data_IF_812273879717
#
_entry.id   IF_812273879717
#
_cell.length_a   1.000
_cell.length_b   1.000
_cell.length_c   1.000
_cell.angle_alpha   90.00
_cell.angle_beta   90.00
_cell.angle_gamma   90.00
#
_symmetry.space_group_name_H-M   'P 1'
#
loop_
_entity.id
_entity.type
_entity.pdbx_description
1 polymer ?
#
# COMPACT_ATOMS: atom_id res chain seq x y z
N UNK A 1 15.09 8.03 8.75
CA UNK A 1 14.82 8.83 9.28
C UNK A 1 13.76 7.27 10.05
N UNK A 2 13.60 7.21 11.63
CA UNK A 2 12.65 5.87 12.30
C UNK A 2 11.38 6.17 11.77
N UNK A 3 11.09 4.86 11.26
CA UNK A 3 9.71 4.49 10.77
C UNK A 3 8.68 5.39 11.83
N UNK A 4 8.69 5.12 12.91
CA UNK A 4 8.08 5.47 13.86
C UNK A 4 7.50 6.87 14.10
N UNK A 5 8.59 7.48 13.41
CA UNK A 5 8.33 9.10 13.11
C UNK A 5 7.11 9.52 12.19
N UNK A 6 6.41 8.54 11.64
CA UNK A 6 5.73 8.77 10.84
C UNK A 6 3.71 8.96 11.33
N UNK A 7 4.23 8.39 13.08
CA UNK A 7 2.89 8.47 13.95
C UNK A 7 2.97 10.01 14.86
N UNK A 8 4.27 10.84 14.41
CA UNK A 8 3.94 11.98 15.01
C UNK A 8 3.32 12.69 14.71
N UNK A 9 2.35 13.67 15.67
CA UNK A 9 1.80 15.09 15.12
C UNK A 9 2.37 15.82 14.73
N UNK A 10 3.69 15.83 14.93
CA UNK A 10 5.24 17.34 14.69
C UNK A 10 5.90 16.47 13.70
N UNK A 11 5.45 15.29 12.45
CA UNK A 11 5.87 15.21 12.01
C UNK A 11 6.28 16.19 10.82
N UNK A 12 7.35 16.14 10.11
CA UNK A 12 7.65 17.43 8.81
C UNK A 12 6.91 16.81 7.85
N UNK A 13 5.50 16.55 7.89
CA UNK A 13 4.93 16.20 6.30
C UNK A 13 5.31 17.57 5.88
N UNK A 14 5.42 18.68 5.87
CA UNK A 14 5.98 19.77 4.98
C UNK A 14 7.60 20.14 5.17
N UNK A 15 8.76 19.23 5.75
CA UNK A 15 10.10 19.15 5.64
C UNK A 15 10.54 18.60 4.38
N UNK A 16 11.51 19.30 3.35
CA UNK A 16 12.25 18.64 2.81
C UNK A 16 12.95 17.44 2.68
N UNK A 17 12.32 16.42 2.76
CA UNK A 17 13.37 15.14 2.67
C UNK A 17 12.82 14.15 1.67
N UNK A 18 14.07 13.85 0.77
CA UNK A 18 13.38 12.86 -0.20
C UNK A 18 14.41 12.95 -1.26
N UNK A 19 14.36 12.60 -2.73
CA UNK A 19 15.49 12.26 -3.83
C UNK A 19 15.31 13.53 -5.03
N UNK A 20 14.25 13.93 -4.70
CA UNK A 20 14.37 15.73 -5.26
C UNK A 20 13.57 16.56 -5.07
N UNK A 21 14.09 18.02 -4.56
CA UNK A 21 13.45 19.03 -4.17
C UNK A 21 13.16 20.61 -5.30
N UNK A 22 12.63 19.90 -6.44
CA UNK A 22 12.09 21.05 -7.26
C UNK A 22 12.02 22.54 -6.68
N UNK A 23 12.90 23.28 -7.14
CA UNK A 23 12.95 24.99 -7.43
C UNK A 23 11.67 25.07 -7.44
N UNK A 24 10.64 25.59 -6.51
CA UNK A 24 9.14 25.86 -7.23
C UNK A 24 9.22 27.44 -8.08
N UNK A 25 10.16 28.22 -7.83
CA UNK A 25 10.19 29.22 -8.59
C UNK A 25 10.30 29.44 -10.04
N UNK A 26 11.39 28.62 -10.21
CA UNK A 26 12.44 27.84 -11.85
C UNK A 26 11.29 26.89 -12.45
N UNK A 27 9.88 26.26 -11.58
CA UNK A 27 9.29 25.13 -12.05
C UNK A 27 7.94 25.92 -12.70
N UNK A 28 7.59 27.29 -11.78
CA UNK A 28 6.62 28.64 -12.14
C UNK A 28 7.41 28.88 -13.66
N UNK A 29 8.35 29.86 -13.60
CA UNK A 29 9.31 30.41 -14.72
C UNK A 29 9.53 29.16 -15.54
N UNK A 30 9.55 27.97 -15.55
CA UNK A 30 9.29 27.37 -17.07
C UNK A 30 8.15 26.81 -16.99
N UNK A 31 7.14 26.94 -16.87
CA UNK A 31 5.50 26.72 -17.37
C UNK A 31 5.86 28.13 -18.23
N UNK A 32 5.90 29.31 -17.62
CA UNK A 32 5.85 30.65 -18.28
C UNK A 32 6.08 30.73 -19.53
N UNK A 33 7.32 30.17 -19.83
CA UNK A 33 8.37 30.06 -20.35
C UNK A 33 8.05 29.30 -21.58
N UNK A 34 6.94 28.22 -20.81
CA UNK A 34 6.56 27.45 -22.22
C UNK A 34 4.82 27.83 -22.60
N UNK A 35 4.53 29.31 -22.07
CA UNK A 35 3.25 30.04 -22.83
C UNK A 35 1.95 29.76 -21.81
N UNK A 36 2.26 29.50 -20.67
CA UNK A 36 1.34 29.36 -19.85
C UNK A 36 1.17 31.04 -18.60
N UNK A 37 0.29 31.62 -18.93
CA UNK A 37 -0.17 32.77 -17.87
C UNK A 37 0.38 32.45 -16.31
N UNK A 38 0.97 33.44 -15.63
CA UNK A 38 1.43 33.41 -14.35
C UNK A 38 0.46 32.30 -12.96
N UNK A 39 -0.73 32.81 -13.34
CA UNK A 39 -2.00 32.36 -12.36
C UNK A 39 -2.16 30.66 -12.77
N UNK A 40 -1.93 30.53 -14.23
CA UNK A 40 -2.35 28.66 -14.60
C UNK A 40 -1.12 27.86 -13.68
N UNK A 41 0.40 28.70 -14.52
CA UNK A 41 1.38 28.32 -13.73
C UNK A 41 1.56 27.93 -12.52
N UNK A 42 0.90 28.41 -11.59
CA UNK A 42 0.73 28.58 -10.21
C UNK A 42 -0.43 27.24 -9.86
N UNK A 43 -1.47 27.19 -10.82
CA UNK A 43 -2.52 26.22 -10.25
C UNK A 43 -2.01 24.84 -10.75
N UNK A 44 -1.02 24.84 -12.20
CA UNK A 44 -0.47 23.70 -12.76
C UNK A 44 0.22 22.96 -11.02
N UNK A 45 1.56 23.62 -10.58
CA UNK A 45 2.19 23.66 -9.93
C UNK A 45 1.36 22.72 -8.14
N UNK A 46 0.47 23.48 -8.07
CA UNK A 46 -0.48 23.77 -6.69
C UNK A 46 -0.84 22.25 -6.77
N UNK A 47 -1.26 22.02 -8.73
CA UNK A 47 -2.34 20.46 -8.94
C UNK A 47 -1.66 19.48 -8.57
N UNK A 48 -0.21 19.64 -8.60
CA UNK A 48 0.89 18.75 -8.51
C UNK A 48 1.81 18.91 -9.60
N UNK A 49 1.52 19.24 -10.59
CA UNK A 49 2.38 19.00 -11.86
C UNK A 49 3.99 19.65 -11.90
N UNK A 50 5.22 19.66 -11.59
CA UNK A 50 6.48 19.44 -11.75
C UNK A 50 7.18 19.02 -12.67
N UNK A 51 7.91 20.19 -13.09
CA UNK A 51 8.92 20.15 -14.35
C UNK A 51 10.57 19.97 -13.74
N UNK A 52 10.72 19.00 -14.41
CA UNK A 52 11.86 18.74 -13.97
C UNK A 52 13.21 19.10 -15.38
N UNK A 53 13.53 20.25 -15.34
CA UNK A 53 14.52 20.94 -16.30
C UNK A 53 15.13 19.44 -16.80
N UNK A 54 16.60 19.08 -15.75
CA UNK A 54 17.51 18.35 -16.63
C UNK A 54 16.86 17.28 -17.49
N UNK A 55 15.52 16.83 -17.26
CA UNK A 55 15.04 15.67 -18.03
C UNK A 55 14.12 16.04 -18.93
N UNK A 56 13.84 17.50 -19.12
CA UNK A 56 12.52 17.62 -19.80
C UNK A 56 11.51 17.53 -19.61
N UNK A 57 10.83 16.87 -18.20
CA UNK A 57 9.76 16.21 -17.99
C UNK A 57 8.94 16.98 -17.46
N UNK A 58 7.44 17.33 -17.82
CA UNK A 58 6.28 17.34 -16.22
C UNK A 58 6.47 16.19 -15.67
N UNK A 59 5.76 16.23 -14.68
CA UNK A 59 5.19 14.98 -13.73
C UNK A 59 3.91 15.18 -13.25
N UNK A 60 3.46 14.48 -13.45
CA UNK A 60 2.04 14.72 -12.40
C UNK A 60 1.84 13.59 -11.14
N UNK A 61 2.73 14.56 -9.60
CA UNK A 61 2.86 14.07 -9.25
C UNK A 61 2.25 13.13 -8.04
N UNK A 62 0.69 13.15 -8.01
CA UNK A 62 -0.20 12.27 -8.35
C UNK A 62 0.01 10.32 -8.33
N UNK A 63 0.66 10.38 -9.90
CA UNK A 63 0.43 9.14 -10.31
C UNK A 63 2.24 8.76 -10.60
N UNK A 64 2.79 9.66 -11.17
CA UNK A 64 3.94 10.00 -11.60
C UNK A 64 5.32 10.10 -10.11
N UNK A 65 6.57 9.78 -10.57
CA UNK A 65 7.60 10.00 -9.44
C UNK A 65 8.90 10.42 -10.36
N UNK A 66 9.74 10.21 -9.95
CA UNK A 66 10.99 10.75 -10.31
C UNK A 66 12.03 9.95 -11.23
N UNK A 67 11.52 9.52 -12.60
CA UNK A 67 11.69 8.83 -13.45
C UNK A 67 11.75 9.70 -14.56
N UNK A 68 13.12 9.73 -15.37
CA UNK A 68 13.65 10.04 -16.66
C UNK A 68 13.06 9.87 -18.01
N UNK A 69 11.68 9.43 -17.73
CA UNK A 69 11.38 8.60 -18.85
C UNK A 69 9.51 9.72 -18.81
N UNK A 70 9.24 8.98 -20.05
CA UNK A 70 7.95 9.55 -20.54
C UNK A 70 6.79 8.85 -20.78
N UNK A 71 5.54 8.54 -20.21
CA UNK A 71 4.62 7.60 -20.74
C UNK A 71 3.36 8.26 -21.58
N UNK A 72 3.26 9.82 -21.32
CA UNK A 72 2.37 10.59 -21.59
C UNK A 72 0.80 10.35 -20.99
N UNK A 73 0.92 9.47 -20.08
CA UNK A 73 -0.45 9.80 -19.08
C UNK A 73 0.01 10.83 -17.56
N UNK A 74 1.31 10.37 -17.40
CA UNK A 74 1.56 11.13 -15.58
C UNK A 74 2.82 11.98 -15.78
N UNK A 75 3.88 11.23 -16.89
CA UNK A 75 4.96 12.38 -17.44
C UNK A 75 4.99 12.30 -19.11
N UNK A 76 5.58 13.49 -19.39
CA UNK A 76 5.02 14.07 -20.24
C UNK A 76 5.77 15.72 -20.82
N UNK A 77 6.64 15.47 -21.74
CA UNK A 77 7.12 17.11 -22.24
C UNK A 77 6.48 18.14 -21.73
N UNK A 78 7.62 19.21 -21.38
CA UNK A 78 7.32 20.12 -21.33
C UNK A 78 5.97 21.43 -22.06
N UNK A 79 6.73 20.78 -23.70
CA UNK A 79 6.51 21.42 -24.87
C UNK A 79 4.68 20.65 -25.37
N UNK A 80 4.38 19.45 -24.98
CA UNK A 80 3.51 18.67 -24.85
C UNK A 80 1.91 19.15 -24.02
N UNK A 81 2.51 19.52 -22.62
CA UNK A 81 1.86 19.83 -21.28
C UNK A 81 0.44 20.67 -21.48
N UNK A 82 0.66 21.26 -22.39
CA UNK A 82 -0.89 21.88 -22.68
C UNK A 82 -1.81 21.30 -23.55
N UNK A 83 -1.37 20.36 -24.02
CA UNK A 83 -2.01 19.97 -25.70
C UNK A 83 -2.40 18.49 -24.72
N UNK A 84 -1.93 17.97 -23.87
CA UNK A 84 -1.89 16.70 -23.02
C UNK A 84 -3.05 16.86 -22.04
N UNK A 85 -3.34 18.25 -20.83
CA UNK A 85 -4.30 19.01 -20.18
C UNK A 85 -5.27 18.99 -20.77
N UNK A 86 -5.30 19.72 -21.94
CA UNK A 86 -6.56 20.47 -22.49
C UNK A 86 -7.61 19.20 -23.11
N UNK A 87 -7.06 18.23 -23.67
CA UNK A 87 -7.63 17.19 -23.99
C UNK A 87 -8.87 16.82 -23.04
N UNK A 88 -9.95 16.08 -23.43
CA UNK A 88 -10.76 15.70 -23.37
C UNK A 88 -10.65 14.40 -22.13
N UNK A 89 -11.20 14.32 -21.36
CA UNK A 89 -10.96 13.31 -20.49
C UNK A 89 -10.83 11.41 -21.51
N UNK A 90 -9.85 10.97 -21.16
CA UNK A 90 -9.36 9.49 -22.21
C UNK A 90 -9.16 8.66 -21.27
N UNK A 91 -9.74 8.26 -19.78
CA UNK A 91 -9.77 6.84 -19.32
C UNK A 91 -10.69 5.73 -19.77
N UNK A 92 -9.84 4.70 -20.09
CA UNK A 92 -10.47 3.85 -20.68
C UNK A 92 -11.05 3.10 -19.82
N UNK A 93 -11.31 3.61 -18.45
CA UNK A 93 -12.08 2.70 -16.97
C UNK A 93 -13.09 2.28 -17.47
N UNK A 94 -14.03 1.29 -17.76
CA UNK A 94 -15.35 1.05 -17.86
C UNK A 94 -16.06 1.42 -16.39
N UNK A 95 -17.42 2.09 -16.22
CA UNK A 95 -18.42 1.86 -15.10
C UNK A 95 -19.11 0.99 -15.49
N UNK A 96 -19.93 0.58 -14.41
CA UNK A 96 -21.13 -0.73 -14.57
C UNK A 96 -21.54 -0.41 -13.44
N UNK A 97 -23.16 -0.25 -12.96
CA UNK A 97 -23.97 -0.55 -11.91
C UNK A 97 -24.81 -1.97 -12.04
N UNK A 98 -24.07 -2.65 -10.47
CA UNK A 98 -24.68 -3.79 -9.94
C UNK A 98 -25.86 -3.89 -9.49
N UNK A 99 -27.37 -4.09 -9.87
CA UNK A 99 -28.56 -4.32 -9.77
C UNK A 99 -28.94 -5.18 -8.57
N UNK A 100 -27.89 -6.30 -8.43
CA UNK A 100 -28.46 -7.22 -7.19
C UNK A 100 -26.82 -8.16 -7.31
N UNK A 101 -26.84 -9.03 -6.26
CA UNK A 101 -25.38 -9.94 -6.16
C UNK A 101 -25.24 -11.04 -7.58
N UNK A 102 -26.68 -11.46 -8.37
CA UNK A 102 -26.42 -11.85 -9.66
C UNK A 102 -25.32 -10.62 -10.05
N UNK A 103 -26.40 -10.03 -10.58
CA UNK A 103 -25.56 -9.21 -11.61
C UNK A 103 -24.13 -8.77 -11.24
N UNK A 104 -23.80 -8.66 -9.66
CA UNK A 104 -22.39 -7.63 -9.69
C UNK A 104 -21.84 -9.42 -9.87
N UNK A 105 -22.09 -10.53 -9.70
CA UNK A 105 -21.02 -11.76 -9.82
C UNK A 105 -20.83 -11.99 -11.86
N UNK A 106 -21.96 -11.54 -12.16
CA UNK A 106 -21.81 -11.47 -14.25
C UNK A 106 -21.28 -10.31 -14.17
N UNK A 107 -21.16 -9.54 -14.24
CA UNK A 107 -20.22 -8.10 -14.07
C UNK A 107 -18.72 -9.12 -14.24
N UNK A 108 -18.56 -9.24 -12.75
CA UNK A 108 -17.67 -9.95 -12.59
C UNK A 108 -16.80 -11.05 -13.46
N UNK A 109 -17.68 -11.82 -13.73
CA UNK A 109 -17.67 -13.13 -14.68
C UNK A 109 -16.68 -12.10 -16.40
N UNK A 110 -17.80 -11.54 -16.78
CA UNK A 110 -17.70 -10.79 -18.01
C UNK A 110 -16.32 -10.01 -17.57
N UNK A 111 -15.58 -9.57 -17.14
CA UNK A 111 -14.84 -8.86 -16.61
C UNK A 111 -13.49 -9.69 -16.77
N UNK A 112 -13.16 -10.73 -15.86
CA UNK A 112 -12.54 -11.71 -16.13
C UNK A 112 -12.48 -12.21 -17.75
N UNK A 113 -13.06 -12.77 -18.01
CA UNK A 113 -13.16 -12.75 -19.19
C UNK A 113 -12.80 -12.00 -20.81
N UNK A 114 -12.80 -11.01 -20.88
CA UNK A 114 -12.47 -9.59 -21.00
C UNK A 114 -10.73 -9.21 -20.89
N UNK A 115 -10.17 -9.28 -19.77
CA UNK A 115 -8.95 -9.37 -19.17
C UNK A 115 -7.84 -9.55 -19.71
N UNK A 116 -6.90 -9.30 -20.54
CA UNK A 116 -5.73 -10.83 -20.14
C UNK A 116 -5.16 -10.37 -18.97
N UNK A 117 -5.34 -11.89 -17.66
CA UNK A 117 -4.91 -11.84 -16.80
C UNK A 117 -5.57 -12.26 -15.50
N UNK A 118 -5.93 -12.16 -14.16
CA UNK A 118 -6.48 -12.30 -13.60
C UNK A 118 -6.65 -10.84 -12.93
N UNK A 119 -7.92 -10.79 -12.48
CA UNK A 119 -8.46 -9.69 -11.80
C UNK A 119 -8.39 -9.87 -10.39
N UNK A 120 -7.36 -8.44 -9.92
CA UNK A 120 -7.79 -7.98 -8.04
C UNK A 120 -8.73 -7.10 -8.17
N UNK A 121 -9.32 -6.95 -6.90
CA UNK A 121 -10.29 -6.47 -5.89
C UNK A 121 -10.25 -5.55 -5.10
N UNK A 122 -10.67 -4.37 -4.96
CA UNK A 122 -10.75 -3.27 -3.85
C UNK A 122 -12.26 -2.51 -3.51
N UNK A 123 -12.80 -2.72 -2.60
CA UNK A 123 -14.02 -2.28 -2.09
C UNK A 123 -13.51 -1.11 -0.95
N UNK A 124 -14.93 -0.38 -1.51
CA UNK A 124 -14.42 1.35 -1.08
C UNK A 124 -16.13 1.51 -0.44
N UNK A 125 -16.72 2.15 0.39
CA UNK A 125 -17.92 2.79 0.98
C UNK A 125 -18.18 3.95 -0.29
N UNK A 126 -17.55 4.39 -0.70
CA UNK A 126 -17.68 5.16 -1.70
C UNK A 126 -16.60 5.29 -2.68
N UNK A 127 -16.78 6.37 -3.47
CA UNK A 127 -15.81 6.41 -5.02
C UNK A 127 -14.67 7.64 -4.42
N UNK A 128 -13.75 7.99 -4.24
CA UNK A 128 -12.71 8.62 -3.89
C UNK A 128 -12.14 9.29 -5.23
N UNK A 129 -12.18 10.26 -5.27
CA UNK A 129 -11.68 11.52 -6.49
C UNK A 129 -10.57 12.31 -5.83
N UNK A 130 -9.31 12.51 -6.58
CA UNK A 130 -8.76 13.30 -6.55
C UNK A 130 -9.39 14.97 -6.57
N UNK A 131 -9.42 15.91 -5.31
CA UNK A 131 -10.08 17.17 -5.65
C UNK A 131 -9.39 18.54 -5.72
N UNK A 132 -8.46 18.11 -7.24
CA UNK A 132 -7.39 19.66 -7.21
C UNK A 132 -8.31 20.64 -9.35
N UNK A 133 -7.79 21.33 -9.25
CA UNK A 133 -7.90 22.61 -10.32
C UNK A 133 -7.76 21.99 -11.52
N UNK A 134 -6.35 21.68 -11.46
CA UNK A 134 -5.94 21.49 -12.59
C UNK A 134 -6.09 19.64 -12.61
N UNK A 135 -7.04 18.74 -13.22
CA UNK A 135 -6.85 17.54 -13.08
C UNK A 135 -5.96 16.84 -14.04
N UNK A 136 -5.69 15.48 -14.70
CA UNK A 136 -4.80 14.75 -15.72
C UNK A 136 -6.37 13.88 -16.22
N UNK A 137 -6.46 14.10 -17.66
CA UNK A 137 -7.12 13.77 -18.02
C UNK A 137 -7.47 12.19 -18.48
N UNK A 138 -5.93 11.67 -18.36
CA UNK A 138 -5.78 10.23 -18.68
C UNK A 138 -6.76 9.57 -17.52
N UNK A 139 -6.87 9.79 -16.02
CA UNK A 139 -7.24 9.33 -14.92
C UNK A 139 -8.79 9.95 -14.49
N UNK A 140 -9.37 10.84 -15.39
CA UNK A 140 -11.08 11.19 -15.19
C UNK A 140 -11.91 10.45 -15.65
N UNK A 141 -12.49 9.87 -14.63
CA UNK A 141 -13.84 9.08 -15.26
C UNK A 141 -14.81 9.94 -14.90
N UNK A 142 -16.05 9.88 -15.95
CA UNK A 142 -16.71 10.70 -16.26
C UNK A 142 -18.01 10.44 -15.21
N UNK A 143 -18.67 11.14 -13.84
CA UNK A 143 -19.26 11.28 -13.20
C UNK A 143 -18.93 10.94 -11.90
N UNK A 144 -17.44 10.10 -11.81
CA UNK A 144 -16.71 10.16 -11.31
C UNK A 144 -15.04 10.37 -10.52
N UNK A 145 -15.56 11.32 -11.35
CA UNK A 145 -14.05 12.23 -11.17
C UNK A 145 -12.52 12.01 -11.63
N UNK A 146 -11.51 12.28 -10.98
CA UNK A 146 -10.30 12.20 -11.05
C UNK A 146 -9.96 10.72 -10.39
N UNK A 147 -9.88 9.23 -10.08
CA UNK A 147 -9.61 8.18 -9.26
C UNK A 147 -8.34 8.63 -8.76
N UNK A 148 -8.60 8.20 -7.44
CA UNK A 148 -7.22 8.11 -6.46
C UNK A 148 -7.14 6.60 -5.75
N UNK A 149 -6.37 5.89 -5.78
CA UNK A 149 -5.70 4.62 -5.38
C UNK A 149 -4.66 4.63 -4.66
N UNK A 150 -4.45 6.31 -4.01
CA UNK A 150 -3.29 6.60 -3.74
C UNK A 150 -3.19 5.81 -2.15
N UNK A 151 -2.40 5.30 -1.59
CA UNK A 151 -1.88 4.48 -0.23
C UNK A 151 -2.11 5.80 0.80
N UNK A 152 -2.64 5.23 1.99
CA UNK A 152 -3.25 5.86 3.09
C UNK A 152 -1.35 7.40 3.23
N UNK A 153 -0.39 6.59 3.50
CA UNK A 153 0.95 7.13 3.50
C UNK A 153 1.13 8.51 2.47
N UNK A 154 0.98 7.89 1.37
CA UNK A 154 0.83 9.03 0.70
C UNK A 154 -0.41 9.82 0.06
N UNK A 155 -1.55 9.72 0.73
CA UNK A 155 -2.08 10.95 0.59
C UNK A 155 -1.74 11.65 1.61
N UNK A 156 -1.71 11.31 2.91
CA UNK A 156 -0.89 12.76 4.10
C UNK A 156 0.47 13.66 3.73
N UNK A 157 0.81 12.99 2.78
CA UNK A 157 2.22 13.36 2.12
C UNK A 157 1.70 14.89 1.47
N UNK A 158 0.93 13.93 0.35
CA UNK A 158 0.88 14.73 -1.24
C UNK A 158 -0.65 15.58 -0.19
N UNK A 159 -0.91 15.46 0.64
CA UNK A 159 -2.44 16.55 1.55
C UNK A 159 -1.36 18.12 1.88
N UNK A 160 0.31 17.59 1.99
CA UNK A 160 1.03 18.56 2.78
C UNK A 160 1.89 19.11 1.66
N UNK A 161 2.74 18.47 1.03
CA UNK A 161 3.82 18.34 -0.17
C UNK A 161 3.41 18.03 -1.29
N UNK A 162 2.56 18.51 -1.94
CA UNK A 162 2.60 17.23 -3.35
C UNK A 162 3.97 17.64 -4.35
N UNK A 163 4.47 18.51 -4.21
CA UNK A 163 6.40 18.86 -4.74
C UNK A 163 7.32 18.33 -4.72
N UNK A 164 7.22 17.33 -3.55
CA UNK A 164 8.22 16.80 -2.88
C UNK A 164 8.48 14.90 -3.33
N UNK A 165 9.31 14.77 -4.17
CA UNK A 165 9.47 13.22 -3.95
C UNK A 165 10.39 12.47 -2.98
N UNK A 166 9.36 12.24 -1.62
CA UNK A 166 9.62 11.54 -0.48
C UNK A 166 10.03 9.92 -0.48
N UNK A 167 10.99 8.82 -0.08
CA UNK A 167 10.56 8.06 0.22
C UNK A 167 10.47 7.73 1.52
N UNK A 168 9.64 6.14 1.63
CA UNK A 168 8.99 6.11 3.12
C UNK A 168 10.20 4.89 3.75
N UNK A 169 10.41 4.73 5.12
CA UNK A 169 11.29 3.60 5.19
C UNK A 169 10.24 3.01 5.73
N UNK A 170 10.57 1.21 5.23
CA UNK A 170 10.13 0.36 6.77
C UNK A 170 10.59 0.17 8.09
N UNK A 171 9.72 -0.20 8.93
CA UNK A 171 10.75 -1.06 9.72
C UNK A 171 11.97 -1.47 10.02
N UNK A 172 12.94 -1.07 10.55
CA UNK A 172 14.24 -1.09 10.33
C UNK A 172 14.63 -3.28 11.22
N UNK A 173 15.86 -3.36 10.56
CA UNK A 173 16.18 -4.74 10.81
C UNK A 173 16.03 -5.36 11.98
N UNK A 174 16.54 -4.70 13.14
CA UNK A 174 16.33 -4.64 14.29
C UNK A 174 14.98 -4.57 15.17
N UNK A 175 14.62 -3.87 14.43
CA UNK A 175 12.46 -3.93 15.10
C UNK A 175 12.22 -5.20 14.85
N UNK A 176 12.12 -5.35 12.91
CA UNK A 176 11.58 -6.85 12.68
C UNK A 176 12.36 -8.16 13.48
N UNK A 177 13.19 -8.27 13.60
CA UNK A 177 14.05 -9.11 14.24
C UNK A 177 13.83 -8.84 15.70
N UNK A 178 13.22 -8.04 16.34
CA UNK A 178 12.85 -8.32 17.74
C UNK A 178 11.08 -8.71 17.56
N UNK A 179 10.32 -8.70 16.45
CA UNK A 179 9.24 -9.03 16.47
C UNK A 179 9.39 -10.46 16.49
N UNK A 180 9.99 -10.98 14.80
CA UNK A 180 10.50 -12.35 14.14
C UNK A 180 11.21 -13.45 15.08
N UNK A 181 12.30 -12.84 15.88
CA UNK A 181 13.01 -13.79 17.31
C UNK A 181 12.14 -14.24 17.94
N UNK A 182 10.66 -13.61 18.41
CA UNK A 182 9.63 -13.92 19.12
C UNK A 182 9.10 -15.89 18.89
N UNK A 183 9.69 -16.24 17.51
CA UNK A 183 9.45 -17.83 17.40
C UNK A 183 10.29 -18.75 18.04
N UNK A 184 11.39 -18.18 18.63
CA UNK A 184 12.51 -19.14 19.43
C UNK A 184 12.45 -18.20 20.57
N UNK A 185 12.69 -19.01 21.54
CA UNK A 185 13.15 -18.78 22.94
C UNK A 185 14.67 -18.14 22.61
N UNK A 186 14.41 -17.30 23.50
CA UNK A 186 15.73 -16.49 22.96
C UNK A 186 16.55 -16.94 24.77
N UNK A 187 16.12 -16.71 25.83
CA UNK A 187 16.72 -17.77 26.69
C UNK A 187 17.64 -18.42 26.48
N UNK A 188 16.74 -19.71 25.44
CA UNK A 188 18.08 -20.77 25.35
C UNK A 188 18.77 -20.55 24.32
N UNK A 189 18.36 -20.20 23.57
CA UNK A 189 19.31 -19.18 22.56
C UNK A 189 21.11 -19.02 22.79
N UNK A 190 20.99 -18.41 24.11
CA UNK A 190 21.82 -17.31 24.81
C UNK A 190 22.45 -18.59 25.93
N UNK A 191 21.42 -19.57 26.19
CA UNK A 191 22.42 -20.19 27.11
C UNK A 191 23.08 -21.73 26.00
N UNK A 192 22.47 -22.26 24.97
CA UNK A 192 22.82 -22.85 24.15
C UNK A 192 24.36 -22.28 23.40
N UNK A 193 24.15 -20.79 22.74
CA UNK A 193 25.43 -20.01 22.98
C UNK A 193 26.65 -20.27 23.55
N UNK A 194 26.30 -19.94 24.94
CA UNK A 194 27.35 -19.73 26.01
C UNK A 194 28.16 -21.04 26.11
N UNK A 195 26.92 -22.60 26.16
CA UNK A 195 27.74 -24.00 26.03
C UNK A 195 28.81 -23.98 25.19
N UNK A 196 28.57 -23.75 23.94
CA UNK A 196 29.16 -24.19 22.66
C UNK A 196 30.53 -23.19 22.67
N UNK A 197 30.59 -21.39 23.15
CA UNK A 197 31.79 -21.03 23.34
C UNK A 197 32.67 -21.59 24.56
N UNK A 198 31.82 -22.00 25.52
CA UNK A 198 32.77 -22.60 26.44
C UNK A 198 33.40 -24.08 25.59
N UNK A 199 32.68 -24.71 25.12
CA UNK A 199 33.72 -25.10 24.00
C UNK A 199 34.37 -25.23 22.96
N UNK A 200 35.03 -24.01 23.07
CA UNK A 200 35.51 -23.76 22.02
C UNK A 200 35.53 -23.30 20.59
N UNK A 201 33.51 -23.05 20.42
CA UNK A 201 33.73 -22.81 19.05
C UNK A 201 33.40 -21.35 19.26
N UNK A 202 34.01 -21.16 18.09
CA UNK A 202 33.61 -19.01 17.95
C UNK A 202 32.27 -18.74 17.28
N UNK A 203 31.19 -17.90 18.04
CA UNK A 203 30.14 -17.63 17.62
C UNK A 203 29.82 -16.16 17.84
N UNK A 204 30.50 -15.26 16.81
CA UNK A 204 30.51 -13.97 16.74
C UNK A 204 29.83 -13.17 15.84
N UNK A 205 29.35 -14.40 15.05
CA UNK A 205 28.74 -13.42 14.02
C UNK A 205 27.19 -14.22 13.56
N UNK A 206 26.70 -13.83 12.65
CA UNK A 206 25.27 -14.76 12.38
C UNK A 206 25.92 -15.66 11.38
N UNK A 207 26.46 -15.71 10.79
CA UNK A 207 27.29 -16.78 9.77
C UNK A 207 27.98 -17.93 10.77
N UNK A 208 28.56 -17.49 11.99
CA UNK A 208 29.31 -18.33 12.80
C UNK A 208 28.16 -19.50 13.30
N UNK A 209 27.13 -18.43 13.69
CA UNK A 209 26.10 -19.42 14.65
C UNK A 209 25.38 -20.28 13.47
N UNK A 210 25.10 -20.02 12.17
CA UNK A 210 24.63 -21.51 10.79
C UNK A 210 25.15 -22.39 10.97
N UNK A 211 26.99 -22.31 11.15
CA UNK A 211 28.36 -22.69 10.58
C UNK A 211 28.02 -23.68 12.14
N UNK A 212 27.90 -23.61 12.98
CA UNK A 212 27.79 -24.45 14.18
C UNK A 212 27.28 -25.52 14.65
N UNK A 213 28.20 -26.24 15.82
CA UNK A 213 27.79 -27.41 15.46
C UNK A 213 26.06 -28.03 16.84
N UNK A 214 25.63 -27.04 16.90
CA UNK A 214 24.47 -27.46 17.84
C UNK A 214 23.19 -26.61 16.66
N UNK A 215 22.08 -28.24 16.03
CA UNK A 215 21.38 -27.64 14.31
C UNK A 215 20.70 -26.86 15.44
N UNK A 216 19.78 -26.05 16.24
CA UNK A 216 19.06 -25.28 16.88
C UNK A 216 19.74 -24.14 16.84
N UNK A 217 20.66 -23.78 17.45
CA UNK A 217 21.57 -22.16 16.98
C UNK A 217 21.75 -21.86 15.82
N UNK A 218 22.44 -23.39 14.89
CA UNK A 218 22.45 -23.27 13.18
C UNK A 218 21.00 -22.78 12.38
N UNK A 219 19.97 -23.09 12.94
CA UNK A 219 18.51 -22.86 12.63
C UNK A 219 18.44 -21.36 12.91
N UNK A 220 18.73 -20.78 13.91
CA UNK A 220 18.20 -19.49 14.24
C UNK A 220 19.42 -18.26 13.42
N UNK A 221 20.42 -19.09 13.50
CA UNK A 221 21.35 -18.32 12.84
C UNK A 221 21.23 -18.07 11.54
N UNK A 222 20.95 -19.25 10.43
CA UNK A 222 20.61 -19.42 9.42
C UNK A 222 19.34 -18.22 9.35
N UNK A 223 18.04 -18.11 10.27
CA UNK A 223 17.44 -17.04 10.28
C UNK A 223 17.45 -15.69 10.19
N UNK A 224 18.39 -15.62 11.47
CA UNK A 224 18.97 -14.18 11.37
C UNK A 224 19.70 -13.48 10.19
N UNK A 225 20.55 -14.53 9.70
CA UNK A 225 21.21 -14.11 8.25
C UNK A 225 20.26 -13.98 7.19
N UNK A 226 19.34 -15.01 6.75
CA UNK A 226 18.83 -14.68 5.88
C UNK A 226 17.67 -13.66 6.59
N UNK A 227 17.17 -13.04 7.56
CA UNK A 227 16.38 -11.61 7.24
C UNK A 227 17.54 -10.68 7.50
N UNK A 228 18.71 -10.47 8.07
CA UNK A 228 19.90 -9.66 7.85
C UNK A 228 19.75 -9.35 6.06
N UNK A 229 20.16 -10.00 5.25
CA UNK A 229 20.21 -10.42 3.67
C UNK A 229 19.07 -9.73 3.27
N UNK A 230 18.10 -10.90 3.66
CA UNK A 230 16.46 -10.54 2.98
C UNK A 230 15.59 -8.89 3.14
N UNK A 231 16.16 -8.28 4.41
CA UNK A 231 15.08 -7.54 4.27
C UNK A 231 14.62 -6.33 3.71
N UNK A 232 15.70 -5.99 2.37
CA UNK A 232 15.33 -4.53 1.58
C UNK A 232 14.94 -4.94 0.44
N UNK A 233 14.99 -7.19 0.07
CA UNK A 233 15.10 -6.78 -1.14
C UNK A 233 13.66 -8.34 -1.03
N UNK A 234 13.80 -9.91 -1.16
CA UNK A 234 12.71 -10.87 -1.18
C UNK A 234 12.01 -10.72 0.04
N UNK A 235 12.54 -10.28 1.23
CA UNK A 235 11.19 -10.02 1.93
C UNK A 235 10.33 -8.33 2.19
N UNK A 236 11.14 -7.78 1.16
CA UNK A 236 10.82 -5.99 1.80
C UNK A 236 8.99 -6.08 1.09
N UNK A 237 8.26 -6.81 0.36
CA UNK A 237 7.09 -7.05 0.06
C UNK A 237 6.24 -7.64 0.93
N UNK A 238 6.82 -8.98 1.79
CA UNK A 238 6.26 -9.67 2.42
C UNK A 238 6.00 -8.90 4.01
N UNK A 239 7.01 -8.49 4.02
CA UNK A 239 6.94 -7.58 5.23
C UNK A 239 5.98 -6.38 5.30
N UNK A 240 6.06 -5.39 4.23
CA UNK A 240 5.02 -3.69 4.10
C UNK A 240 3.58 -4.52 3.63
N UNK A 241 3.46 -6.12 3.45
CA UNK A 241 2.02 -6.35 3.65
C UNK A 241 1.91 -6.42 4.95
N UNK A 242 2.60 -6.90 5.95
CA UNK A 242 2.37 -7.42 7.34
C UNK A 242 2.32 -6.06 7.98
N UNK A 243 2.84 -4.93 7.85
CA UNK A 243 2.47 -3.51 8.30
C UNK A 243 0.90 -2.93 7.89
N UNK A 244 0.90 -3.29 6.44
CA UNK A 244 -0.71 -2.53 6.08
C UNK A 244 -1.56 -3.69 6.69
N UNK A 245 -1.98 -4.96 7.10
CA UNK A 245 -3.05 -5.74 7.53
C UNK A 245 -3.01 -5.62 9.32
N UNK A 246 -1.88 -5.10 9.71
CA UNK A 246 -2.12 -4.51 11.35
C UNK A 246 -1.98 -3.43 11.22
N UNK A 247 -2.64 -2.72 10.39
CA UNK A 247 -3.02 -1.65 10.78
C UNK A 247 -1.61 -0.33 10.97
N UNK A 248 -0.61 -0.92 10.49
CA UNK A 248 0.47 0.01 10.55
C UNK A 248 0.67 0.77 9.02
N UNK A 249 1.50 2.01 9.05
CA UNK A 249 1.15 2.34 7.83
C UNK A 249 2.42 2.07 6.54
N UNK A 250 1.91 1.56 5.46
CA UNK A 250 2.68 1.16 4.73
C UNK A 250 2.63 2.34 3.09
N UNK A 251 3.69 2.35 2.60
CA UNK A 251 3.70 2.80 1.30
C UNK A 251 2.84 1.81 0.27
N UNK A 252 2.55 0.69 0.60
CA UNK A 252 1.60 -0.24 -0.64
C UNK A 252 -0.09 0.09 -0.40
N UNK A 253 -0.48 0.07 -1.90
CA UNK A 253 -2.04 -0.25 -1.80
C UNK A 253 -2.43 -1.80 -1.39
N UNK A 254 -3.38 -2.45 -0.37
CA UNK A 254 -4.04 -3.12 -0.49
C UNK A 254 -5.22 -3.35 -1.74
N UNK A 255 -5.19 -4.88 -2.01
CA UNK A 255 -5.68 -5.54 -2.87
C UNK A 255 -5.86 -7.15 -1.90
N UNK A 256 -7.21 -7.50 -2.99
CA UNK A 256 -7.49 -8.30 -2.82
C UNK A 256 -7.55 -9.51 -3.55
N UNK A 257 -7.60 -10.72 -3.77
CA UNK A 257 -8.02 -11.75 -5.11
C UNK A 257 -9.59 -11.96 -4.97
N UNK A 258 -10.21 -12.06 -3.58
CA UNK A 258 -11.57 -12.37 -3.27
C UNK A 258 -12.45 -11.21 -3.72
N UNK A 259 -13.41 -11.94 -4.33
CA UNK A 259 -14.41 -10.30 -4.28
C UNK A 259 -15.18 -9.93 -2.88
N UNK A 260 -15.36 -11.11 -2.26
CA UNK A 260 -16.03 -11.33 -1.02
C UNK A 260 -15.45 -10.60 -0.07
N UNK A 261 -13.95 -10.62 0.23
CA UNK A 261 -13.32 -9.56 1.20
C UNK A 261 -13.33 -7.92 -0.03
N UNK A 262 -13.66 -8.06 -1.07
CA UNK A 262 -13.56 -6.65 -1.37
C UNK A 262 -15.28 -6.02 -1.07
N UNK A 263 -16.08 -6.92 -1.24
CA UNK A 263 -17.15 -6.80 -1.00
C UNK A 263 -17.47 -6.64 0.89
N UNK A 264 -17.14 -7.25 1.76
CA UNK A 264 -16.88 -7.13 3.29
C UNK A 264 -16.53 -5.12 3.47
N UNK A 265 -15.23 -4.98 2.83
CA UNK A 265 -14.78 -3.64 2.46
C UNK A 265 -15.59 -2.18 1.88
N UNK A 266 -16.06 -2.97 1.09
CA UNK A 266 -17.65 -1.83 0.60
C UNK A 266 -18.36 -1.77 1.26
N UNK A 267 -18.59 -2.72 1.99
CA UNK A 267 -19.82 -2.83 2.43
C UNK A 267 -20.50 -2.58 4.19
N UNK A 268 -19.00 -2.89 4.57
CA UNK A 268 -18.50 -2.40 6.44
C UNK A 268 -17.76 -0.67 6.25
N UNK A 269 -18.33 -0.12 7.22
CA UNK A 269 -17.31 0.90 7.50
C UNK A 269 -16.50 0.55 8.31
N UNK A 270 -14.98 1.09 8.79
CA UNK A 270 -14.37 1.16 9.67
C UNK A 270 -14.08 2.31 10.69
N UNK A 271 -14.64 1.92 12.05
CA UNK A 271 -14.72 2.83 13.11
C UNK A 271 -13.43 2.83 14.11
N UNK A 272 -12.53 3.66 14.51
CA UNK A 272 -11.89 3.53 15.39
C UNK A 272 -12.31 4.05 17.22
N UNK A 273 -12.29 3.54 18.33
CA UNK A 273 -13.07 3.38 19.48
C UNK A 273 -11.74 3.81 20.43
N UNK A 274 -12.18 4.12 21.54
CA UNK A 274 -11.50 3.86 22.74
C UNK A 274 -10.96 2.68 23.11
N UNK A 275 -11.70 2.17 22.94
CA UNK A 275 -11.78 0.37 23.12
C UNK A 275 -11.34 -0.11 22.27
N UNK A 276 -10.88 -0.20 21.21
CA UNK A 276 -10.62 -0.95 20.27
C UNK A 276 -11.55 -0.14 18.73
N UNK A 277 -10.72 -1.09 17.96
CA UNK A 277 -11.86 -0.92 16.19
C UNK A 277 -12.62 -1.92 16.43
N UNK A 278 -13.34 -1.52 15.11
CA UNK A 278 -14.68 -2.28 14.89
C UNK A 278 -15.05 -1.83 13.21
N UNK A 279 -15.65 -2.89 12.11
CA UNK A 279 -16.23 -2.82 11.42
C UNK A 279 -17.96 -2.74 11.37
N UNK A 280 -18.81 -2.18 11.18
CA UNK A 280 -20.11 -1.93 11.01
C UNK A 280 -20.80 -2.42 9.54
N UNK A 281 -21.50 -3.31 9.40
CA UNK A 281 -22.28 -3.16 8.33
C UNK A 281 -23.49 -2.07 8.15
N UNK A 282 -22.83 -1.59 6.84
CA UNK A 282 -23.87 -0.42 6.54
C UNK A 282 -24.24 -0.56 5.08
N UNK A 283 -24.81 -1.74 4.37
CA UNK A 283 -24.90 -2.28 3.14
C UNK A 283 -24.00 -1.59 2.25
N UNK A 284 -25.28 -1.08 1.01
CA UNK A 284 -24.29 -0.41 -0.31
C UNK A 284 -24.19 0.90 0.06
N UNK A 285 -24.55 1.39 1.08
CA UNK A 285 -24.26 3.05 1.36
C UNK A 285 -25.17 3.48 0.50
N UNK A 286 -26.30 2.99 0.42
CA UNK A 286 -27.83 3.92 -0.68
C UNK A 286 -26.83 4.03 -2.25
N UNK A 287 -26.41 2.76 -2.52
CA UNK A 287 -25.86 2.67 -3.94
C UNK A 287 -24.45 3.47 -4.84
N UNK A 288 -23.72 4.05 -3.48
CA UNK A 288 -22.45 4.33 -3.31
C UNK A 288 -21.34 3.64 -2.91
N UNK A 289 -21.87 2.71 -2.74
CA UNK A 289 -20.55 1.59 -2.37
C UNK A 289 -19.73 1.44 -3.55
N UNK A 290 -18.35 1.23 -4.22
CA UNK A 290 -17.89 0.70 -5.15
C UNK A 290 -17.10 -0.16 -5.12
N UNK A 291 -16.95 -1.40 -6.27
CA UNK A 291 -15.76 -2.27 -6.40
C UNK A 291 -14.85 -1.84 -7.73
N UNK A 292 -13.23 -1.54 -7.13
CA UNK A 292 -12.49 -1.37 -8.00
C UNK A 292 -12.13 -2.82 -8.94
N UNK A 293 -11.94 -3.18 -10.35
CA UNK A 293 -11.38 -4.19 -10.41
C UNK A 293 -9.72 -3.55 -11.46
N UNK A 294 -9.33 -4.35 -10.72
CA UNK A 294 -7.43 -4.12 -11.17
C UNK A 294 -7.08 -4.98 -11.50
N UNK A 295 -6.36 -5.16 -13.02
CA UNK A 295 -5.77 -5.99 -13.72
C UNK A 295 -4.32 -6.55 -12.75
N UNK A 296 -4.06 -7.56 -12.30
CA UNK A 296 -2.55 -8.24 -11.98
C UNK A 296 -1.59 -8.18 -12.80
N UNK A 297 -0.79 -7.15 -12.37
CA UNK A 297 0.69 -7.42 -13.12
C UNK A 297 2.03 -7.48 -11.90
N UNK A 298 2.29 -8.85 -12.40
CA UNK A 298 3.07 -9.73 -11.54
C UNK A 298 4.73 -9.18 -10.94
N UNK A 299 4.60 -7.98 -12.07
CA UNK A 299 6.11 -7.26 -11.77
C UNK A 299 5.43 -5.75 -10.65
N UNK A 300 4.77 -5.50 -10.74
CA UNK A 300 4.15 -4.74 -9.69
C UNK A 300 3.40 -4.79 -8.92
N UNK A 301 2.65 -6.26 -8.65
CA UNK A 301 1.72 -6.40 -7.40
C UNK A 301 2.19 -8.22 -7.24
N UNK A 302 2.33 -8.08 -5.52
CA UNK A 302 2.57 -9.19 -5.55
C UNK A 302 2.01 -9.86 -4.15
N UNK A 303 1.63 -11.47 -4.39
CA UNK A 303 0.52 -11.87 -3.13
C UNK A 303 1.51 -12.39 -1.86
N UNK A 304 0.88 -12.63 -0.97
CA UNK A 304 0.94 -12.99 0.09
C UNK A 304 2.09 -13.96 0.34
N UNK A 305 3.08 -14.04 1.01
CA UNK A 305 3.67 -15.37 0.59
C UNK A 305 3.87 -16.05 1.85
N UNK A 306 2.76 -16.94 1.68
CA UNK A 306 3.10 -17.74 3.34
C UNK A 306 3.26 -18.63 3.69
N UNK A 307 4.50 -19.24 2.16
CA UNK A 307 6.04 -20.13 2.75
C UNK A 307 6.87 -19.29 3.07
N UNK A 308 6.77 -18.25 3.05
CA UNK A 308 8.51 -17.25 3.14
C UNK A 308 9.31 -17.82 4.57
N UNK A 309 10.10 -18.03 4.42
CA UNK A 309 10.41 -18.77 5.51
C UNK A 309 10.55 -18.47 6.90
N UNK A 310 10.92 -16.42 6.88
CA UNK A 310 10.67 -15.52 7.93
C UNK A 310 9.32 -15.51 8.45
N UNK A 311 8.37 -15.88 7.75
CA UNK A 311 7.13 -15.91 8.37
C UNK A 311 6.00 -17.09 8.90
N UNK A 312 6.44 -18.04 8.22
CA UNK A 312 5.74 -19.36 7.63
C UNK A 312 5.34 -19.92 9.05
N UNK A 313 6.37 -19.48 10.15
CA UNK A 313 5.63 -20.60 11.78
C UNK A 313 5.31 -19.41 12.81
N UNK A 314 4.40 -18.28 12.09
CA UNK A 314 4.11 -17.17 12.46
C UNK A 314 2.01 -17.41 11.60
N UNK A 315 2.04 -18.17 10.37
CA UNK A 315 1.16 -18.38 10.01
C UNK A 315 0.04 -17.10 10.20
N UNK A 316 0.90 -15.67 9.56
CA UNK A 316 0.21 -14.30 9.54
C UNK A 316 -1.12 -14.25 9.34
N UNK A 317 -2.39 -14.31 9.90
CA UNK A 317 -3.51 -14.60 9.51
C UNK A 317 -4.59 -13.96 8.86
N UNK A 318 -4.43 -12.53 9.41
CA UNK A 318 -5.49 -11.32 7.97
C UNK A 318 -5.07 -11.31 6.88
N UNK A 319 -3.47 -11.11 6.46
CA UNK A 319 -3.12 -11.08 5.06
C UNK A 319 -3.84 -12.67 4.37
N UNK A 320 -3.48 -13.73 4.60
CA UNK A 320 -4.01 -14.82 4.78
C UNK A 320 -5.93 -15.23 4.29
N UNK A 321 -6.76 -14.88 5.69
CA UNK A 321 -7.89 -14.34 5.45
C UNK A 321 -8.42 -13.42 4.66
N UNK A 322 -7.45 -12.86 4.08
CA UNK A 322 -7.96 -11.60 3.67
C UNK A 322 -7.38 -11.52 2.16
N UNK A 323 -6.80 -12.91 1.43
CA UNK A 323 -6.13 -13.25 -0.08
C UNK A 323 -5.22 -11.83 -0.60
N UNK A 324 -4.63 -11.36 0.21
CA UNK A 324 -3.67 -10.42 0.27
C UNK A 324 -2.95 -10.07 -1.22
N UNK A 325 -3.13 -9.43 -1.53
CA UNK A 325 -2.39 -8.80 -3.08
C UNK A 325 -2.14 -7.52 -2.82
N UNK A 326 -0.73 -7.29 -2.81
CA UNK A 326 0.00 -5.28 -2.70
C UNK A 326 0.36 -5.06 -3.72
N UNK A 327 -0.21 -3.87 -4.39
CA UNK A 327 0.05 -2.75 -5.20
C UNK A 327 1.58 -2.35 -4.94
N UNK A 328 2.73 -1.97 -5.31
CA UNK A 328 3.56 -1.39 -4.60
C UNK A 328 3.94 0.10 -5.16
N UNK A 329 4.11 0.94 -4.30
CA UNK A 329 3.98 1.92 -4.46
C UNK A 329 5.34 2.63 -3.83
N UNK A 330 5.85 3.63 -4.68
CA UNK A 330 7.43 4.32 -4.08
C UNK A 330 7.01 6.11 -4.42
N UNK A 331 7.98 6.60 -3.85
CA UNK A 331 8.55 8.20 -4.91
C UNK A 331 8.64 8.26 -6.20
N UNK A 332 8.65 7.15 -7.20
CA UNK A 332 8.60 6.77 -8.65
C UNK A 332 7.69 6.65 -9.33
N UNK A 333 6.03 5.83 -8.87
CA UNK A 333 5.15 5.61 -8.77
C UNK A 333 3.97 5.69 -7.63
N UNK A 334 3.20 6.98 -6.93
CA UNK A 334 2.91 7.04 -6.09
C UNK A 334 1.49 6.46 -6.53
N UNK A 335 0.55 6.17 -7.06
CA UNK A 335 -0.56 5.85 -7.65
C UNK A 335 -0.47 4.49 -9.00
N UNK A 336 0.25 4.15 -8.95
CA UNK A 336 0.27 3.15 -9.66
C UNK A 336 -0.85 2.22 -9.76
N UNK A 337 -1.56 1.96 -8.97
CA UNK A 337 -2.58 1.12 -9.06
C UNK A 337 -3.90 1.77 -10.60
N UNK A 338 -3.48 2.89 -10.70
CA UNK A 338 -4.57 3.62 -11.45
C UNK A 338 -3.80 3.12 -12.64
N UNK A 339 -2.82 2.86 -13.20
CA UNK A 339 -2.44 2.26 -14.60
C UNK A 339 -3.24 1.23 -14.73
N UNK A 340 -3.16 0.05 -13.43
CA UNK A 340 -4.00 -1.56 -13.75
C UNK A 340 -5.56 -0.64 -13.88
N UNK A 341 -6.15 -0.41 -13.36
CA UNK A 341 -7.48 -0.05 -12.94
C UNK A 341 -8.09 -0.04 -14.46
N UNK A 342 -9.40 -1.04 -14.68
CA UNK A 342 -10.30 -1.54 -15.63
C UNK A 342 -11.07 -1.57 -15.34
N UNK A 343 -12.10 -1.28 -14.54
CA UNK A 343 -13.19 -0.93 -14.24
C UNK A 343 -13.40 -0.61 -12.69
N UNK A 344 -14.79 0.02 -12.98
CA UNK A 344 -15.77 0.10 -10.96
C UNK A 344 -17.09 0.03 -11.56
N UNK A 345 -17.14 -1.16 -10.69
CA UNK A 345 -18.36 -1.66 -10.40
C UNK A 345 -19.82 -0.81 -9.20
N UNK A 346 -20.56 -0.11 -9.36
CA UNK A 346 -21.40 0.78 -8.13
C UNK A 346 -22.35 -0.61 -8.05
N UNK A 347 -22.45 -0.59 -6.39
CA UNK A 347 -22.97 -1.61 -5.65
C UNK A 347 -24.39 -0.85 -5.59
N UNK A 348 -24.99 -0.53 -7.24
CA UNK A 348 -26.92 0.23 -7.08
C UNK A 348 -28.03 -1.09 -6.31
N UNK A 349 -27.87 -1.67 -5.77
CA UNK A 349 -28.83 -2.61 -4.82
C UNK A 349 -29.10 -2.13 -3.20
N UNK A 350 -30.05 -2.90 -2.67
CA UNK A 350 -29.98 -3.19 -0.95
C UNK A 350 -29.19 -4.18 -0.87
N UNK A 351 -28.33 -4.35 0.02
CA UNK A 351 -27.68 -5.69 0.37
C UNK A 351 -27.63 -5.83 1.90
N UNK A 352 -28.58 -6.80 2.35
CA UNK A 352 -28.67 -7.17 3.93
C UNK A 352 -27.76 -7.21 4.63
N UNK A 353 -27.54 -7.57 5.58
CA UNK A 353 -26.64 -8.10 7.04
C UNK A 353 -26.35 -9.76 6.37
N UNK A 354 -27.86 -10.32 6.33
CA UNK A 354 -27.94 -11.28 6.05
C UNK A 354 -27.38 -12.07 4.76
N UNK A 355 -27.61 -11.42 3.82
CA UNK A 355 -26.68 -11.36 2.54
C UNK A 355 -25.25 -11.40 2.58
N UNK A 356 -24.72 -10.51 3.24
CA UNK A 356 -23.01 -10.29 3.85
C UNK A 356 -22.35 -11.50 3.88
N UNK A 357 -21.34 -12.05 2.59
CA UNK A 357 -20.67 -13.33 2.89
C UNK A 357 -19.55 -13.69 3.96
N UNK A 358 -19.49 -12.46 4.55
CA UNK A 358 -18.25 -12.09 5.55
C UNK A 358 -18.08 -11.41 6.55
N UNK A 359 -17.73 -11.74 7.88
CA UNK A 359 -17.99 -10.52 8.77
C UNK A 359 -16.47 -10.35 9.26
N UNK A 360 -16.50 -9.15 10.41
CA UNK A 360 -14.98 -8.90 10.82
C UNK A 360 -14.35 -9.89 11.41
N UNK A 361 -15.26 -11.04 12.15
CA UNK A 361 -14.77 -12.00 12.50
C UNK A 361 -13.89 -12.60 11.91
N UNK A 362 -14.28 -13.32 10.48
CA UNK A 362 -14.11 -14.15 9.36
C UNK A 362 -12.58 -13.82 8.59
N UNK A 363 -12.18 -11.97 8.85
CA UNK A 363 -11.21 -11.53 7.95
C UNK A 363 -9.77 -10.97 9.39
N UNK A 364 -11.06 -10.48 10.06
CA UNK A 364 -9.57 -10.35 11.54
C UNK A 364 -9.89 -10.75 12.84
N UNK A 365 -8.92 -11.79 12.86
CA UNK A 365 -8.73 -13.31 14.33
C UNK A 365 -7.86 -12.24 15.27
N UNK A 366 -8.30 -13.06 16.03
CA UNK A 366 -8.07 -12.49 17.15
C UNK A 366 -6.52 -12.57 17.78
N UNK A 367 -5.84 -12.24 18.70
CA UNK A 367 -4.59 -12.37 19.54
C UNK A 367 -4.51 -13.61 20.06
N UNK A 368 -5.38 -14.16 20.36
CA UNK A 368 -5.66 -15.67 20.69
C UNK A 368 -5.33 -16.49 19.37
N UNK A 369 -6.02 -16.55 18.07
CA UNK A 369 -5.96 -16.92 16.93
C UNK A 369 -5.01 -16.79 16.21
N UNK A 370 -4.03 -15.27 16.13
CA UNK A 370 -3.42 -15.05 15.01
C UNK A 370 -1.62 -15.05 16.20
N UNK A 371 -0.80 -15.55 15.77
CA UNK A 371 0.64 -15.47 16.10
C UNK A 371 1.27 -14.62 16.46
N UNK A 372 1.13 -14.00 15.22
CA UNK A 372 2.04 -13.15 14.57
C UNK A 372 1.43 -11.82 14.94
N UNK A 373 -0.07 -12.02 15.13
CA UNK A 373 -0.48 -10.58 16.25
C UNK A 373 -0.06 -10.85 17.71
N UNK A 374 -0.04 -11.56 18.05
CA UNK A 374 0.83 -11.49 19.62
C UNK A 374 1.82 -11.38 19.58
N UNK A 375 3.00 -11.71 18.51
CA UNK A 375 4.44 -11.62 18.15
C UNK A 375 4.33 -9.79 18.04
N UNK A 376 3.64 -9.60 17.12
CA UNK A 376 3.87 -8.14 17.33
C UNK A 376 3.57 -7.27 18.53
N UNK A 377 2.44 -7.72 19.24
CA UNK A 377 2.66 -6.88 20.89
C UNK A 377 3.51 -6.69 21.64
N UNK A 378 4.02 -7.77 21.30
CA UNK A 378 5.51 -7.78 22.60
C UNK A 378 6.18 -6.81 22.42
N UNK A 379 5.98 -5.92 21.73
CA UNK A 379 7.15 -4.59 21.31
C UNK A 379 6.54 -3.37 21.84
N UNK A 380 6.04 -2.94 22.74
CA UNK A 380 5.77 -1.72 23.27
C UNK A 380 5.25 -0.77 22.09
N UNK A 381 5.89 -0.11 20.95
CA UNK A 381 5.90 1.00 20.37
C UNK A 381 4.64 -0.13 19.13
N UNK A 382 4.59 -0.99 18.79
CA UNK A 382 3.69 -1.69 18.18
C UNK A 382 2.88 -1.56 18.74
N UNK A 383 2.58 -2.33 19.87
CA UNK A 383 1.44 -2.31 20.52
C UNK A 383 0.23 -1.32 20.90
N UNK A 384 0.67 -0.38 20.85
CA UNK A 384 0.49 0.94 21.03
C UNK A 384 -0.49 1.43 19.32
N UNK A 385 -0.01 0.62 18.19
CA UNK A 385 -0.36 1.50 17.03
C UNK A 385 -1.05 0.03 16.08
N UNK A 386 -0.92 -1.00 16.86
CA UNK A 386 -1.67 -2.20 15.88
C UNK A 386 -3.09 -1.48 15.94
N UNK A 387 -3.99 -2.36 15.02
CA UNK A 387 -5.44 -2.08 14.89
C UNK A 387 -5.85 -3.31 15.36
N UNK A 388 -6.83 -3.50 16.92
CA UNK A 388 -7.28 -4.69 17.46
C UNK A 388 -8.88 -4.31 17.59
N UNK A 389 -9.60 -5.42 16.78
CA UNK A 389 -10.62 -5.76 16.55
C UNK A 389 -11.48 -5.97 17.85
N UNK A 390 -12.71 -5.03 18.31
CA UNK A 390 -13.47 -5.51 19.83
C UNK A 390 -14.46 -6.89 19.01
N UNK A 391 -14.37 -7.78 20.06
CA UNK A 391 -15.15 -9.07 19.55
C UNK A 391 -16.58 -9.43 19.62
#
# INVERSE_FOLDING_TARGET
MSYWQYYDSKFGWDTPAGLMEPDIEKVIESFIHAGYELEQAKELVKSGFIYIPEANIVIDRYYGGALSSFNFKNRFPLEQTKEILDREACSQVWVKNAKSMEDLEAIVRDAKESVRGEILFRGQNENYSLKRSVINPNYYVPEFGEVSLVPSLWRKMLDHTPYYFREFENLELFEWSRILDNQFDLNEMEARQKILAEQGEYLFTMSDMEDCSDPVLREFGKFRLDLSMNLDWALATTLSTMLQHYGLYSPVLDLSSSLDVALFFATHKYTNLESGSKYDFIGTNNGKAVLYLIREDRKEMERHDRDCFAIKNFEPLRPIKQDCVVCRSGAYAVNLAADFLEGIIVLDFNLSETEARLSQADLFPTEKEDVFLKALKSSKKVELRVTEFIS
#
